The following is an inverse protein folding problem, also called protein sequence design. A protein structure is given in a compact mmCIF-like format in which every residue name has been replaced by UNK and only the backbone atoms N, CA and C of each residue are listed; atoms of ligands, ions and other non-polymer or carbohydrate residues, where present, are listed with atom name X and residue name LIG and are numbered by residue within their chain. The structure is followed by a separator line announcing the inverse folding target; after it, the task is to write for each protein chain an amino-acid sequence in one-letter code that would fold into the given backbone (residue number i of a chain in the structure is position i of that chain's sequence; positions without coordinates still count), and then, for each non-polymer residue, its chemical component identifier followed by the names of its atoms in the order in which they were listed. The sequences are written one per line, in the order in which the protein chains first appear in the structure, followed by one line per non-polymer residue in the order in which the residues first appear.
data_IF_698999253962
#
_entry.id   IF_698999253962
#
_cell.length_a   1.000
_cell.length_b   1.000
_cell.length_c   1.000
_cell.angle_alpha   90.00
_cell.angle_beta   90.00
_cell.angle_gamma   90.00
#
_symmetry.space_group_name_H-M   'P 1'
#
loop_
_entity.id
_entity.type
_entity.pdbx_description
1 polymer ?
#
# COMPACT_ATOMS: atom_id res chain seq x y z
N UNK A 1 -14.97 4.27 14.42
CA UNK A 1 -15.10 5.84 13.85
C UNK A 1 -13.39 5.87 13.17
N UNK A 2 -12.35 5.56 13.97
CA UNK A 2 -10.88 5.45 13.40
C UNK A 2 -10.75 4.74 11.87
N UNK A 3 -11.18 3.62 11.95
CA UNK A 3 -11.54 2.69 10.72
C UNK A 3 -12.54 3.25 9.46
N UNK A 4 -13.39 4.08 9.67
CA UNK A 4 -14.25 4.70 8.78
C UNK A 4 -13.26 5.98 8.33
N UNK A 5 -12.92 6.67 9.39
CA UNK A 5 -11.84 7.85 8.79
C UNK A 5 -10.53 7.61 8.01
N UNK A 6 -9.88 6.25 8.64
CA UNK A 6 -9.08 6.26 7.59
C UNK A 6 -8.94 5.21 6.19
N UNK A 7 -10.03 4.80 5.97
CA UNK A 7 -10.52 4.26 4.99
C UNK A 7 -10.93 5.42 3.92
N UNK A 8 -11.56 6.60 4.78
CA UNK A 8 -11.78 7.77 3.64
C UNK A 8 -10.51 8.79 3.43
N UNK A 9 -9.40 8.93 4.60
CA UNK A 9 -8.19 9.06 4.17
C UNK A 9 -7.65 8.37 2.79
N UNK A 10 -7.45 7.14 3.73
CA UNK A 10 -6.71 6.44 1.96
C UNK A 10 -7.42 6.04 0.51
N UNK A 11 -9.11 6.06 0.40
CA UNK A 11 -9.84 6.81 -0.59
C UNK A 11 -9.51 8.44 -1.24
N UNK A 12 -8.93 8.99 -0.11
CA UNK A 12 -8.65 10.23 -0.92
C UNK A 12 -7.44 10.30 -1.47
N UNK A 13 -6.27 9.88 -0.30
CA UNK A 13 -5.13 9.72 -1.16
C UNK A 13 -5.14 8.59 -2.37
N UNK A 14 -5.51 7.31 -2.54
CA UNK A 14 -5.15 6.79 -3.20
C UNK A 14 -6.05 7.80 -5.12
N UNK A 15 -7.49 7.95 -4.49
CA UNK A 15 -7.84 8.62 -6.01
C UNK A 15 -6.91 9.96 -6.64
N UNK A 16 -6.51 10.48 -5.19
CA UNK A 16 -5.19 11.77 -5.80
C UNK A 16 -4.01 11.18 -6.49
N UNK A 17 -3.57 10.53 -5.93
CA UNK A 17 -2.46 9.32 -6.79
C UNK A 17 -2.71 8.80 -8.40
N UNK A 18 -3.67 8.04 -8.00
CA UNK A 18 -4.63 7.82 -9.25
C UNK A 18 -4.68 8.32 -10.82
N UNK A 19 -5.64 10.01 -10.42
CA UNK A 19 -5.72 10.91 -11.23
C UNK A 19 -4.49 12.02 -11.30
N UNK A 20 -3.85 12.06 -10.38
CA UNK A 20 -2.97 12.85 -10.83
C UNK A 20 -1.16 11.90 -10.92
N UNK A 21 -1.28 11.52 -10.36
CA UNK A 21 0.22 10.46 -10.30
C UNK A 21 1.24 10.81 -11.10
N UNK A 22 1.00 9.98 -12.79
CA UNK A 22 1.45 10.20 -13.58
C UNK A 22 1.62 12.35 -14.10
N UNK A 23 0.89 13.25 -14.03
CA UNK A 23 1.12 14.62 -14.43
C UNK A 23 1.93 14.92 -13.62
N UNK A 24 2.20 14.40 -12.14
CA UNK A 24 3.22 14.95 -10.73
C UNK A 24 4.40 14.47 -10.55
N UNK A 25 4.07 13.48 -11.22
CA UNK A 25 5.38 12.48 -11.57
C UNK A 25 6.85 13.26 -12.40
N UNK A 26 5.66 13.18 -14.04
CA UNK A 26 6.37 14.00 -15.26
C UNK A 26 6.60 15.46 -14.07
N UNK A 27 5.82 16.13 -13.99
CA UNK A 27 6.20 17.42 -13.64
C UNK A 27 7.76 17.89 -12.24
N UNK A 28 7.55 16.69 -11.54
CA UNK A 28 8.86 16.05 -11.16
C UNK A 28 10.05 15.47 -12.34
N UNK A 29 10.00 15.42 -13.33
CA UNK A 29 11.13 14.79 -13.89
C UNK A 29 11.13 13.56 -13.20
N UNK A 30 10.54 12.60 -12.46
CA UNK A 30 10.28 11.12 -12.54
C UNK A 30 9.89 10.47 -13.05
N UNK A 31 10.30 9.33 -14.05
CA UNK A 31 10.11 8.40 -14.80
C UNK A 31 9.00 7.42 -14.19
N UNK A 32 8.04 6.83 -15.34
CA UNK A 32 7.33 5.59 -14.02
C UNK A 32 8.21 4.25 -13.59
N UNK A 33 9.33 3.72 -14.57
CA UNK A 33 10.56 2.88 -13.84
C UNK A 33 10.56 3.35 -12.58
N UNK A 34 11.41 4.69 -12.91
CA UNK A 34 11.98 4.88 -11.59
C UNK A 34 11.07 4.80 -10.13
N UNK A 35 9.74 5.43 -10.74
CA UNK A 35 8.76 5.39 -9.34
C UNK A 35 8.28 3.74 -8.63
N UNK A 36 8.30 2.81 -10.15
CA UNK A 36 8.14 1.39 -10.03
C UNK A 36 8.83 0.88 -9.13
N UNK A 37 10.67 1.16 -9.05
CA UNK A 37 11.90 0.83 -7.99
C UNK A 37 11.36 1.38 -6.67
N UNK A 38 11.36 2.43 -6.86
CA UNK A 38 10.99 3.13 -5.31
C UNK A 38 10.16 2.70 -4.60
N UNK A 39 8.56 2.21 -5.17
CA UNK A 39 7.86 1.71 -4.76
C UNK A 39 8.06 0.34 -4.05
N UNK A 40 8.77 -0.56 -5.16
CA UNK A 40 9.06 -1.57 -5.06
C UNK A 40 10.37 -1.93 -3.47
N UNK A 41 11.23 -0.88 -3.54
CA UNK A 41 11.62 -0.99 -2.54
C UNK A 41 11.08 -0.41 -1.14
N UNK A 42 10.22 0.36 -0.90
CA UNK A 42 9.57 0.65 0.08
C UNK A 42 8.40 -0.52 0.86
N UNK A 43 8.11 -1.00 -0.60
CA UNK A 43 7.50 -2.16 -0.15
C UNK A 43 8.47 -3.18 0.57
N UNK A 44 9.78 -3.09 0.22
CA UNK A 44 10.42 -4.44 0.92
C UNK A 44 10.66 -4.34 2.04
N UNK A 45 11.04 -3.06 2.16
CA UNK A 45 11.03 -2.02 3.48
C UNK A 45 10.28 -2.38 4.63
N UNK A 46 8.97 -2.71 4.26
CA UNK A 46 7.47 -2.41 4.52
C UNK A 46 7.56 -3.92 4.95
N UNK A 47 8.14 -4.82 3.96
CA UNK A 47 8.59 -6.42 4.00
C UNK A 47 9.13 -7.24 5.32
N UNK A 48 10.67 -6.30 5.00
CA UNK A 48 11.49 -6.46 6.31
C UNK A 48 10.95 -6.18 7.72
N UNK A 49 10.50 -5.03 7.92
CA UNK A 49 9.79 -4.87 9.32
C UNK A 49 8.46 -6.04 9.60
N UNK A 50 7.67 -6.70 8.86
CA UNK A 50 6.81 -7.74 9.09
C UNK A 50 7.54 -8.92 9.76
N UNK A 51 8.67 -9.10 8.79
CA UNK A 51 9.32 -10.32 8.68
C UNK A 51 10.32 -10.45 10.00
N UNK A 52 10.73 -9.04 10.23
CA UNK A 52 11.91 -8.77 11.56
C UNK A 52 10.69 -8.38 12.74
N UNK A 53 9.61 -8.31 12.91
CA UNK A 53 8.21 -8.12 14.02
C UNK A 53 8.64 -6.67 14.29
N UNK A 54 9.31 -6.02 13.80
CA UNK A 54 9.15 -4.87 14.43
C UNK A 54 8.28 -3.50 13.96
N UNK A 55 7.57 -3.95 13.88
CA UNK A 55 6.09 -3.26 14.01
C UNK A 55 5.25 -3.94 15.12
N UNK A 56 5.70 -4.96 15.97
CA UNK A 56 4.82 -5.06 17.54
C UNK A 56 5.42 -4.12 18.14
N UNK A 57 7.14 -3.92 18.05
CA UNK A 57 7.82 -3.03 19.23
C UNK A 57 7.27 -1.50 19.29
N UNK A 58 6.66 -1.34 18.18
CA UNK A 58 6.60 0.59 17.73
C UNK A 58 5.13 0.70 18.12
N UNK A 59 4.35 -0.60 17.75
CA UNK A 59 2.94 -0.35 18.16
C UNK A 59 2.56 -0.45 20.14
N UNK A 60 3.76 -0.42 21.04
CA UNK A 60 3.96 -1.05 22.13
C UNK A 60 4.96 0.27 23.18
N UNK A 61 5.45 1.02 21.73
CA UNK A 61 6.53 2.07 22.41
C UNK A 61 5.86 3.39 22.59
N UNK A 62 4.25 3.87 21.86
CA UNK A 62 3.75 5.18 21.60
C UNK A 62 2.90 5.74 22.58
N UNK A 63 3.14 5.63 23.74
CA UNK A 63 2.86 6.17 24.54
C UNK A 63 3.56 7.74 24.94
N UNK A 64 3.09 8.57 23.53
CA UNK A 64 3.88 9.86 23.71
C UNK A 64 2.63 10.76 23.66
N UNK A 65 2.70 12.33 23.75
CA UNK A 65 1.64 13.04 23.75
C UNK A 65 1.37 13.60 23.05
N UNK A 66 2.16 13.53 21.60
CA UNK A 66 1.62 14.32 20.43
C UNK A 66 1.00 13.11 19.29
N UNK A 67 0.14 12.58 20.00
CA UNK A 67 -0.20 11.38 19.27
C UNK A 67 -0.51 11.85 17.75
N UNK A 68 -0.09 11.62 16.92
CA UNK A 68 -0.64 11.48 15.10
C UNK A 68 -2.18 10.65 15.37
N UNK A 69 -2.96 10.94 15.11
CA UNK A 69 -4.78 10.79 14.69
C UNK A 69 -3.95 8.80 14.62
N UNK A 70 -4.49 8.29 15.15
CA UNK A 70 -4.69 6.91 14.77
C UNK A 70 -4.96 6.34 12.96
N UNK A 71 -5.92 7.33 12.88
CA UNK A 71 -6.79 6.99 11.87
C UNK A 71 -6.18 7.41 10.17
N UNK A 72 -5.06 8.13 10.42
CA UNK A 72 -3.77 8.45 9.69
C UNK A 72 -2.83 8.15 9.39
N UNK A 73 -2.27 7.70 10.67
CA UNK A 73 -1.07 6.96 10.89
C UNK A 73 -0.95 5.85 12.18
N UNK A 74 -0.70 4.68 12.03
CA UNK A 74 -0.31 3.86 10.92
C UNK A 74 -1.41 3.72 9.58
N UNK A 75 -2.90 3.47 9.91
CA UNK A 75 -3.88 3.09 9.36
C UNK A 75 -4.20 3.47 7.94
N UNK A 76 -4.62 4.99 7.60
CA UNK A 76 -4.43 5.06 6.74
C UNK A 76 -3.42 5.47 5.48
N UNK A 77 -2.23 5.51 6.17
CA UNK A 77 -0.76 5.82 5.61
C UNK A 77 0.30 4.75 7.00
N UNK A 78 0.93 3.60 6.47
CA UNK A 78 1.01 3.16 5.39
C UNK A 78 0.24 2.26 5.41
N UNK A 79 -0.79 1.56 6.10
CA UNK A 79 -1.11 0.63 6.03
C UNK A 79 -1.92 0.27 4.78
N UNK A 80 -3.57 1.05 4.96
CA UNK A 80 -4.51 0.90 3.26
C UNK A 80 -3.39 1.49 1.64
N UNK A 81 -3.51 2.86 2.09
CA UNK A 81 -2.36 3.38 0.87
C UNK A 81 -1.19 3.33 0.97
N UNK A 82 -0.73 2.59 1.07
CA UNK A 82 0.69 1.54 1.27
C UNK A 82 1.22 1.96 0.09
N UNK A 83 2.71 1.83 -0.14
CA UNK A 83 3.79 2.67 -1.56
C UNK A 83 3.39 1.03 -2.38
N UNK A 84 2.84 0.34 -1.71
CA UNK A 84 2.39 -0.57 -3.02
C UNK A 84 0.99 -0.09 -3.64
N UNK A 85 0.03 -0.01 -2.75
CA UNK A 85 -1.18 0.47 -3.40
C UNK A 85 -1.31 1.93 -4.45
N UNK A 86 -0.35 2.42 -3.55
CA UNK A 86 -0.10 4.17 -4.56
C UNK A 86 0.76 3.91 -5.74
N UNK A 87 1.77 3.07 -6.06
CA UNK A 87 2.44 2.44 -6.96
C UNK A 87 1.50 1.81 -8.39
N UNK A 88 0.30 1.04 -7.47
CA UNK A 88 -0.18 0.01 -8.55
C UNK A 88 -1.54 1.06 -8.99
N UNK A 89 -1.82 2.00 -8.10
CA UNK A 89 -2.93 2.90 -8.74
C UNK A 89 -2.53 4.07 -9.75
N UNK A 90 -1.25 4.54 -9.71
CA UNK A 90 -0.77 5.21 -10.64
C UNK A 90 -0.61 4.75 -12.20
N UNK A 91 0.23 2.93 -11.83
CA UNK A 91 0.45 2.29 -12.92
C UNK A 91 -0.69 1.85 -14.13
N UNK A 92 -2.01 1.35 -13.04
CA UNK A 92 -3.28 1.10 -13.92
C UNK A 92 -3.59 2.34 -14.59
N UNK A 93 -3.90 3.41 -14.01
CA UNK A 93 -4.74 4.73 -14.44
C UNK A 93 -3.45 5.53 -15.70
N UNK A 94 -2.30 5.26 -15.30
CA UNK A 94 -1.49 5.83 -16.62
C UNK A 94 -1.07 4.82 -17.27
N UNK A 95 -1.30 3.52 -17.70
CA UNK A 95 -1.51 2.71 -18.29
C UNK A 95 -1.64 3.09 -19.83
N UNK A 96 -0.82 2.75 -20.78
CA UNK A 96 -1.63 3.14 -22.45
C UNK A 96 -2.37 2.79 -23.18
N UNK A 97 -3.19 3.59 -23.65
CA UNK A 97 -3.93 3.23 -23.54
C UNK A 97 -5.42 3.59 -22.62
N UNK A 98 -5.58 4.35 -21.62
CA UNK A 98 -6.44 4.21 -20.50
C UNK A 98 -7.19 5.95 -20.88
N UNK A 99 -8.40 4.82 -21.21
CA UNK A 99 -9.87 6.13 -21.57
C UNK A 99 -10.45 5.79 -20.32
N UNK A 100 -11.39 7.19 -19.83
CA UNK A 100 -11.97 7.56 -18.62
C UNK A 100 -13.29 6.29 -17.87
N UNK A 101 -13.23 5.23 -18.67
CA UNK A 101 -14.20 4.11 -18.33
C UNK A 101 -12.76 3.15 -17.81
N UNK A 102 -11.38 3.05 -18.02
CA UNK A 102 -10.93 2.28 -17.55
C UNK A 102 -10.26 2.83 -15.87
N UNK A 103 -10.14 4.36 -16.05
CA UNK A 103 -10.09 5.04 -15.06
C UNK A 103 -11.17 5.08 -13.69
N UNK A 104 -12.55 5.12 -14.42
CA UNK A 104 -13.01 4.48 -13.44
C UNK A 104 -13.16 2.93 -13.38
N UNK A 105 -13.25 1.94 -13.81
CA UNK A 105 -12.96 1.03 -13.19
C UNK A 105 -11.96 0.54 -12.62
N UNK A 106 -10.45 0.55 -12.45
CA UNK A 106 -9.87 1.18 -11.54
C UNK A 106 -10.09 1.70 -10.36
N UNK A 107 -10.82 2.47 -10.34
CA UNK A 107 -11.12 3.34 -9.05
C UNK A 107 -12.41 2.49 -8.23
N UNK A 108 -13.08 1.93 -9.18
CA UNK A 108 -14.04 0.87 -8.64
C UNK A 108 -14.01 0.23 -7.75
N UNK A 109 -12.69 -0.55 -8.17
CA UNK A 109 -12.01 -1.75 -7.89
C UNK A 109 -11.24 -1.72 -6.71
N UNK A 110 -10.54 0.30 -6.54
CA UNK A 110 -10.15 0.32 -5.45
C UNK A 110 -10.83 0.42 -4.28
N UNK A 111 -12.24 1.09 -4.24
CA UNK A 111 -13.35 1.25 -3.36
C UNK A 111 -14.15 -0.14 -3.39
N UNK A 112 -13.98 -1.04 -3.96
CA UNK A 112 -14.35 -2.20 -3.34
C UNK A 112 -13.03 -2.88 -2.74
N UNK A 113 -11.58 -2.68 -2.75
CA UNK A 113 -10.93 -3.53 -2.08
C UNK A 113 -11.32 -2.60 -0.62
N UNK A 114 -10.87 -1.15 -0.61
CA UNK A 114 -11.07 -0.37 0.45
C UNK A 114 -12.26 -0.71 1.47
N UNK A 115 -13.74 -1.28 1.00
CA UNK A 115 -14.73 -1.79 1.58
C UNK A 115 -14.63 -2.91 2.04
N UNK A 116 -13.96 -3.79 1.26
CA UNK A 116 -13.63 -4.92 2.19
C UNK A 116 -12.70 -5.13 3.15
N UNK A 117 -11.58 -4.02 3.07
CA UNK A 117 -10.82 -3.67 4.34
C UNK A 117 -11.33 -2.93 5.33
N UNK A 118 -12.71 -2.49 5.28
CA UNK A 118 -13.73 -2.04 6.20
C UNK A 118 -14.11 -2.71 6.53
N UNK A 119 -14.84 -3.93 6.31
CA UNK A 119 -15.65 -4.68 6.83
C UNK A 119 -14.45 -5.33 7.83
N UNK A 120 -13.40 -5.79 7.10
CA UNK A 120 -12.56 -6.77 8.18
C UNK A 120 -12.50 -5.65 9.50
N UNK A 121 -12.03 -4.49 9.15
CA UNK A 121 -12.07 -3.89 10.32
C UNK A 121 -13.08 -4.18 11.39
N UNK A 122 -14.47 -4.20 10.86
CA UNK A 122 -15.53 -3.97 11.52
C UNK A 122 -15.39 -5.53 12.20
N UNK A 123 -14.79 -6.79 11.80
CA UNK A 123 -14.47 -8.25 12.65
C UNK A 123 -13.02 -8.28 13.40
N UNK A 124 -12.43 -7.22 13.40
CA UNK A 124 -10.55 -7.23 13.95
C UNK A 124 -10.88 -8.03 14.90
N UNK A 125 -11.83 -7.72 16.34
CA UNK A 125 -11.42 -8.49 17.27
C UNK A 125 -11.85 -9.78 17.68
N UNK A 126 -12.89 -9.99 16.61
CA UNK A 126 -13.23 -11.87 16.52
C UNK A 126 -12.11 -12.24 16.08
N UNK A 127 -11.57 -11.40 14.59
CA UNK A 127 -10.45 -12.36 13.97
C UNK A 127 -9.03 -12.36 15.14
N UNK A 128 -8.59 -11.29 15.50
CA UNK A 128 -7.95 -11.39 17.24
C UNK A 128 -8.03 -12.41 17.53
N UNK A 129 -9.19 -12.89 18.11
CA UNK A 129 -9.24 -13.98 19.40
C UNK A 129 -9.14 -15.20 18.60
N UNK A 130 -9.40 -15.51 16.85
CA UNK A 130 -9.50 -16.99 16.44
C UNK A 130 -7.98 -17.16 16.13
N UNK A 131 -7.24 -16.09 15.71
CA UNK A 131 -5.77 -16.13 15.32
C UNK A 131 -5.01 -16.21 16.63
N UNK A 132 -5.37 -16.09 17.08
CA UNK A 132 -4.10 -15.95 18.91
C UNK A 132 -2.99 -14.70 18.71
N UNK A 133 -2.17 -14.50 19.00
CA UNK A 133 -0.88 -13.91 19.20
C UNK A 133 0.42 -14.63 18.19
N UNK A 134 -0.10 -16.17 18.16
CA UNK A 134 1.15 -17.38 17.35
C UNK A 134 0.63 -16.96 16.02
N UNK A 135 -0.52 -17.24 15.52
CA UNK A 135 -1.47 -17.24 14.36
C UNK A 135 -1.28 -15.76 13.84
N UNK A 136 -1.25 -14.72 14.25
CA UNK A 136 -1.37 -13.10 13.74
C UNK A 136 0.74 -13.62 13.56
N UNK A 137 1.57 -13.63 14.27
CA UNK A 137 2.96 -13.30 13.89
C UNK A 137 3.01 -14.64 12.68
N UNK A 138 2.89 -15.69 12.63
CA UNK A 138 2.92 -16.54 11.25
C UNK A 138 2.20 -15.69 10.34
N UNK A 139 0.64 -15.35 10.53
CA UNK A 139 0.37 -14.81 9.09
C UNK A 139 0.89 -13.39 8.63
N UNK A 140 1.39 -12.67 9.39
CA UNK A 140 2.45 -11.60 9.47
C UNK A 140 3.60 -11.96 8.93
N UNK A 141 4.61 -12.93 9.02
CA UNK A 141 5.53 -13.02 8.52
C UNK A 141 5.34 -13.78 6.91
N UNK A 142 3.98 -14.35 6.70
CA UNK A 142 3.74 -14.99 5.41
C UNK A 142 3.63 -13.44 4.63
N UNK A 143 2.71 -12.69 4.47
CA UNK A 143 2.17 -11.72 4.12
C UNK A 143 3.98 -10.95 3.51
N UNK A 144 4.67 -10.73 4.70
CA UNK A 144 5.74 -10.34 4.52
C UNK A 144 6.72 -10.73 3.69
N UNK A 145 6.66 -12.09 3.44
CA UNK A 145 7.33 -12.94 2.60
C UNK A 145 6.79 -12.77 1.35
N UNK A 146 5.84 -12.55 1.11
CA UNK A 146 4.86 -12.26 -0.22
C UNK A 146 5.28 -10.99 -0.48
N UNK A 147 5.07 -10.02 -0.04
CA UNK A 147 5.51 -8.48 0.10
C UNK A 147 6.78 -8.48 -0.42
N UNK A 148 7.79 -8.94 0.15
CA UNK A 148 9.09 -9.20 -0.40
C UNK A 148 9.19 -9.42 -1.75
N UNK A 149 8.71 -10.56 -2.11
CA UNK A 149 8.78 -11.25 -3.57
C UNK A 149 8.01 -10.41 -4.05
N UNK A 150 6.96 -9.97 -4.65
CA UNK A 150 6.52 -8.80 -4.88
C UNK A 150 7.11 -7.06 -5.09
N UNK A 151 7.84 -7.07 -3.99
CA UNK A 151 8.33 -5.89 -4.19
C UNK A 151 9.60 -6.38 -4.79
N UNK A 152 10.76 -7.34 -4.68
CA UNK A 152 11.38 -7.72 -5.90
C UNK A 152 10.86 -7.77 -7.31
N UNK A 153 9.67 -8.45 -7.56
CA UNK A 153 9.17 -8.02 -8.96
C UNK A 153 8.53 -6.50 -9.29
N UNK A 154 8.53 -5.64 -8.37
CA UNK A 154 7.93 -3.87 -9.53
C UNK A 154 9.44 -3.61 -9.68
N UNK A 155 10.16 -3.74 -9.09
CA UNK A 155 11.85 -3.81 -9.13
C UNK A 155 12.33 -3.79 -10.08
N UNK A 156 12.03 -5.43 -10.45
CA UNK A 156 12.55 -6.07 -12.04
C UNK A 156 11.59 -5.48 -12.54
N UNK A 157 10.13 -5.31 -13.00
CA UNK A 157 9.60 -5.08 -13.75
C UNK A 157 10.13 -2.98 -14.24
N UNK A 158 10.44 -2.28 -13.38
CA UNK A 158 10.91 -1.02 -13.19
C UNK A 158 12.03 -1.31 -14.40
N UNK A 159 13.26 -1.91 -14.04
CA UNK A 159 14.57 -2.25 -14.57
C UNK A 159 13.92 -2.87 -15.85
N UNK A 160 13.70 -3.51 -15.96
CA UNK A 160 13.00 -3.98 -17.26
C UNK A 160 12.43 -2.76 -18.09
N UNK A 161 11.71 -1.77 -17.85
CA UNK A 161 11.26 -1.05 -18.45
C UNK A 161 12.06 0.62 -18.70
N UNK A 162 12.80 0.01 -17.83
CA UNK A 162 14.58 1.11 -18.27
C UNK A 162 15.05 0.76 -19.17
N UNK A 163 15.12 -0.35 -19.76
CA UNK A 163 15.72 -1.28 -21.03
C UNK A 163 16.94 -2.10 -20.30
N UNK A 164 17.14 -2.70 -19.10
CA UNK A 164 18.31 -3.43 -18.70
C UNK A 164 18.02 -4.73 -18.81
N UNK A 165 16.42 -5.17 -19.06
CA UNK A 165 15.82 -6.21 -19.70
C UNK A 165 15.82 -6.66 -21.07
N UNK A 166 16.74 -6.41 -21.84
CA UNK A 166 16.40 -6.25 -23.41
C UNK A 166 17.51 -8.12 -23.07
N UNK A 167 17.28 -8.69 -23.71
CA UNK A 167 17.98 -9.94 -23.93
C UNK A 167 16.52 -10.90 -24.71
#
# INVERSE_FOLDING_TARGET
QIALRACLIAIGLLTVFGLLGDSVLSFVGISMPAFRIAGGVLLFLTALDMLFERRGKRREGQTQPNEEDPSVFPLAIPLIAGPGAIATMILLAGQEGADWSWILAVHVVMAAVILLTFLMFLTAAPMERLLGPVGINVVTRLLGMLLAALSVQFVLDGLADFGFAGG
#
